data_IF_591035454342
#
_entry.id   IF_591035454342
#
_cell.length_a   1.000
_cell.length_b   1.000
_cell.length_c   1.000
_cell.angle_alpha   90.00
_cell.angle_beta   90.00
_cell.angle_gamma   90.00
#
_symmetry.space_group_name_H-M   'P 1'
#
loop_
_entity.id
_entity.type
_entity.pdbx_description
1 polymer ?
#
# COMPACT_ATOMS: atom_id res chain seq x y z
N UNK A 1 -75.78 -14.32 -1.47
CA UNK A 1 -75.96 -14.61 -2.62
C UNK A 1 -74.43 -14.36 -3.41
N UNK A 2 -74.56 -14.90 -4.47
CA UNK A 2 -74.79 -16.04 -5.17
C UNK A 2 -73.77 -16.35 -5.54
N UNK A 3 -73.55 -17.93 -6.12
CA UNK A 3 -72.70 -18.55 -6.90
C UNK A 3 -72.17 -18.20 -8.06
N UNK A 4 -71.07 -19.03 -8.94
CA UNK A 4 -71.54 -19.63 -10.22
C UNK A 4 -69.81 -19.84 -10.55
N UNK A 5 -69.07 -20.89 -10.84
CA UNK A 5 -69.30 -21.75 -12.11
C UNK A 5 -68.84 -21.39 -13.76
N UNK A 6 -67.97 -22.29 -14.03
CA UNK A 6 -67.59 -22.22 -15.72
C UNK A 6 -66.18 -22.16 -16.18
N UNK A 7 -65.26 -22.76 -16.96
CA UNK A 7 -65.48 -23.56 -17.68
C UNK A 7 -64.69 -23.35 -18.91
N UNK A 8 -63.59 -23.78 -19.17
CA UNK A 8 -62.75 -23.83 -20.29
C UNK A 8 -63.80 -23.80 -21.34
N UNK A 9 -63.20 -23.66 -22.93
CA UNK A 9 -62.39 -24.14 -24.13
C UNK A 9 -61.28 -23.63 -24.93
N UNK A 10 -60.54 -24.06 -25.14
CA UNK A 10 -59.64 -24.50 -26.76
C UNK A 10 -59.88 -23.55 -27.77
N UNK A 11 -58.57 -23.31 -28.76
CA UNK A 11 -58.25 -23.69 -30.11
C UNK A 11 -57.71 -22.52 -31.04
N UNK A 12 -56.94 -22.09 -32.34
CA UNK A 12 -57.15 -21.88 -32.81
C UNK A 12 -55.71 -21.53 -33.04
N UNK A 13 -54.90 -22.51 -33.84
CA UNK A 13 -54.14 -22.43 -35.11
C UNK A 13 -53.88 -21.10 -36.12
N UNK A 14 -52.83 -21.87 -37.26
CA UNK A 14 -52.34 -21.25 -38.25
C UNK A 14 -51.25 -20.62 -38.10
N UNK A 15 -50.25 -20.63 -38.29
CA UNK A 15 -49.69 -21.25 -39.78
C UNK A 15 -48.78 -19.43 -40.22
N UNK A 16 -47.52 -19.65 -40.92
CA UNK A 16 -47.31 -19.10 -42.15
C UNK A 16 -45.32 -19.20 -41.69
N UNK A 17 -44.87 -20.23 -42.82
CA UNK A 17 -43.62 -19.97 -43.27
C UNK A 17 -43.29 -18.14 -43.76
N UNK A 18 -41.91 -17.64 -43.48
CA UNK A 18 -41.56 -16.64 -44.35
C UNK A 18 -39.74 -16.85 -44.31
N UNK A 19 -39.37 -17.16 -45.73
CA UNK A 19 -37.80 -17.11 -45.52
C UNK A 19 -37.39 -15.86 -46.05
N UNK A 20 -36.45 -15.09 -45.66
CA UNK A 20 -35.84 -13.84 -46.30
C UNK A 20 -34.80 -13.57 -46.06
N UNK A 21 -33.63 -13.74 -47.10
CA UNK A 21 -32.36 -13.39 -46.73
C UNK A 21 -32.26 -12.00 -46.53
N UNK A 22 -30.59 -11.76 -45.99
CA UNK A 22 -30.09 -11.07 -45.91
C UNK A 22 -29.65 -10.11 -44.53
N UNK A 23 -28.59 -9.36 -44.16
CA UNK A 23 -27.19 -9.40 -44.79
C UNK A 23 -26.17 -9.57 -44.08
N UNK A 24 -25.09 -10.29 -44.47
CA UNK A 24 -23.60 -10.02 -43.70
C UNK A 24 -23.17 -8.84 -44.05
N UNK A 25 -23.06 -8.26 -42.42
CA UNK A 25 -22.87 -6.90 -42.04
C UNK A 25 -21.10 -6.92 -40.82
N UNK A 26 -20.23 -6.59 -41.81
CA UNK A 26 -19.32 -6.05 -41.68
C UNK A 26 -19.34 -5.04 -40.61
N UNK A 27 -18.67 -5.13 -39.63
CA UNK A 27 -19.07 -3.81 -38.47
C UNK A 27 -17.66 -3.18 -38.37
N UNK A 28 -17.32 -2.47 -38.90
CA UNK A 28 -16.48 -1.78 -37.97
C UNK A 28 -15.11 -1.87 -37.24
N UNK A 29 -14.10 -1.24 -37.75
CA UNK A 29 -12.67 -2.17 -37.16
C UNK A 29 -12.00 -0.79 -35.99
N UNK A 30 -13.16 -0.12 -35.13
CA UNK A 30 -13.10 0.92 -34.17
C UNK A 30 -13.27 0.50 -32.94
N UNK A 31 -13.93 -0.57 -32.39
CA UNK A 31 -13.69 -1.68 -30.98
C UNK A 31 -12.44 -1.93 -30.92
N UNK A 32 -11.80 -2.91 -32.05
CA UNK A 32 -10.31 -3.48 -32.03
C UNK A 32 -8.90 -2.51 -31.41
N UNK A 33 -9.54 -1.27 -32.14
CA UNK A 33 -8.16 -0.01 -31.33
C UNK A 33 -8.50 0.74 -30.27
N UNK A 34 -9.48 0.76 -29.41
CA UNK A 34 -9.75 0.84 -28.14
C UNK A 34 -8.68 -0.08 -26.82
N UNK A 35 -8.88 -1.03 -27.44
CA UNK A 35 -7.95 -1.65 -26.36
C UNK A 35 -6.62 -2.00 -26.48
N UNK A 36 -6.27 -1.72 -27.79
CA UNK A 36 -4.67 -1.98 -27.94
C UNK A 36 -3.92 -0.37 -27.63
N UNK A 37 -5.08 0.92 -27.52
CA UNK A 37 -3.96 2.07 -26.85
C UNK A 37 -4.10 2.11 -25.45
N UNK A 38 -4.19 0.84 -24.71
CA UNK A 38 -3.86 0.64 -23.35
C UNK A 38 -2.60 0.04 -22.72
N UNK A 39 -1.71 -0.73 -23.84
CA UNK A 39 -0.49 -1.13 -24.10
C UNK A 39 0.69 -1.03 -24.30
N UNK A 40 0.54 0.07 -24.53
CA UNK A 40 1.80 1.33 -24.79
C UNK A 40 1.95 2.70 -24.10
N UNK A 41 1.54 2.50 -22.30
CA UNK A 41 2.09 3.02 -21.29
C UNK A 41 2.92 1.85 -20.53
N UNK A 42 4.24 2.35 -20.59
CA UNK A 42 5.44 1.10 -19.90
C UNK A 42 5.11 0.51 -18.77
N UNK A 43 5.35 -0.42 -18.13
CA UNK A 43 5.31 -1.24 -17.57
C UNK A 43 5.90 -0.83 -15.82
N UNK A 44 5.59 0.11 -15.90
CA UNK A 44 6.25 0.77 -14.51
C UNK A 44 5.11 0.76 -13.49
N UNK A 45 5.26 -0.36 -12.59
CA UNK A 45 4.78 -1.01 -11.33
C UNK A 45 3.77 -2.09 -11.34
N UNK A 46 4.77 -2.90 -10.98
CA UNK A 46 4.09 -3.80 -10.22
C UNK A 46 5.28 -3.93 -8.59
N UNK A 47 6.60 -4.14 -8.59
CA UNK A 47 7.87 -4.24 -7.60
C UNK A 47 6.94 -3.12 -6.61
N UNK A 48 6.82 -3.55 -5.41
CA UNK A 48 7.02 -3.20 -4.15
C UNK A 48 8.88 -2.99 -3.66
N UNK A 49 8.52 -1.69 -3.26
CA UNK A 49 10.21 -0.94 -3.32
C UNK A 49 10.76 -2.11 -1.91
N UNK A 50 11.86 -2.41 -2.39
CA UNK A 50 12.78 -3.22 -1.19
C UNK A 50 13.47 -1.88 -0.58
N UNK A 51 13.67 -2.26 0.94
CA UNK A 51 14.87 -1.38 1.33
C UNK A 51 16.12 -1.55 0.61
N UNK A 52 16.79 -0.02 1.22
CA UNK A 52 17.62 0.75 0.02
C UNK A 52 17.10 0.81 -1.45
N UNK A 53 16.24 0.93 -1.70
CA UNK A 53 15.58 1.40 -3.07
C UNK A 53 15.55 3.00 -3.12
N UNK A 54 15.86 3.28 -3.78
CA UNK A 54 16.24 4.62 -4.22
C UNK A 54 14.96 5.72 -3.83
N UNK A 55 15.19 6.20 -3.27
CA UNK A 55 13.88 7.79 -2.26
C UNK A 55 14.05 8.85 -2.99
N UNK A 56 12.83 9.44 -3.86
CA UNK A 56 12.81 10.44 -4.46
C UNK A 56 12.36 11.80 -3.60
N UNK A 57 11.56 11.30 -2.05
CA UNK A 57 11.19 12.73 -1.50
C UNK A 57 10.92 12.35 -0.20
N UNK A 58 11.20 12.91 0.72
CA UNK A 58 11.17 12.34 1.93
C UNK A 58 9.82 13.52 2.65
N UNK A 59 8.82 13.43 3.44
CA UNK A 59 7.51 14.55 3.79
C UNK A 59 7.26 14.25 5.18
N UNK A 60 7.70 14.78 6.09
CA UNK A 60 7.76 14.65 7.44
C UNK A 60 6.44 15.60 8.02
N UNK A 61 5.17 15.46 8.27
CA UNK A 61 4.28 16.61 8.72
C UNK A 61 4.22 16.90 10.05
N UNK A 62 5.15 16.20 11.00
CA UNK A 62 4.95 16.13 12.44
C UNK A 62 6.43 15.30 12.73
N UNK A 63 7.28 16.43 13.21
CA UNK A 63 8.83 15.55 13.44
C UNK A 63 9.08 14.84 14.84
N UNK A 64 8.22 15.73 15.65
CA UNK A 64 8.20 14.94 16.62
C UNK A 64 7.65 13.48 17.19
N UNK A 65 8.70 12.54 17.84
CA UNK A 65 8.22 11.53 18.48
C UNK A 65 6.50 11.44 19.32
N UNK A 66 6.21 10.39 18.92
CA UNK A 66 4.58 10.01 19.90
C UNK A 66 5.17 8.59 20.71
N UNK A 67 4.14 8.76 22.27
CA UNK A 67 4.70 6.98 22.64
C UNK A 67 3.87 6.30 22.02
N UNK A 68 4.55 5.01 21.85
CA UNK A 68 3.94 3.92 20.51
C UNK A 68 2.66 3.68 21.52
N UNK A 69 2.00 2.54 21.22
CA UNK A 69 0.54 2.42 21.64
C UNK A 69 0.81 1.36 22.53
N UNK A 70 0.05 1.81 23.74
CA UNK A 70 0.76 0.68 24.72
C UNK A 70 1.54 1.91 25.57
N UNK A 71 2.47 2.38 25.41
CA UNK A 71 3.83 2.98 26.49
C UNK A 71 3.09 4.57 26.89
N UNK A 72 3.74 4.40 28.15
CA UNK A 72 3.27 5.82 28.93
C UNK A 72 4.62 6.83 28.96
N UNK A 73 5.53 6.39 27.87
CA UNK A 73 6.86 7.10 28.00
C UNK A 73 6.86 8.74 27.72
N UNK A 74 7.58 9.26 28.06
CA UNK A 74 7.66 10.48 27.68
C UNK A 74 8.66 10.64 26.62
N UNK A 75 8.18 11.21 25.04
CA UNK A 75 9.02 11.72 24.05
C UNK A 75 9.45 12.59 23.96
N UNK A 76 9.08 13.43 25.01
CA UNK A 76 9.77 14.94 24.53
C UNK A 76 11.30 14.94 23.94
N UNK A 77 11.31 15.83 22.93
CA UNK A 77 12.34 16.02 22.71
C UNK A 77 12.87 14.93 21.96
N UNK A 78 12.25 14.32 21.38
CA UNK A 78 12.73 12.83 20.16
C UNK A 78 12.06 13.47 19.52
N UNK A 79 12.45 13.23 18.11
CA UNK A 79 11.97 13.08 16.76
C UNK A 79 12.61 12.86 15.26
N UNK A 80 12.32 12.64 14.11
CA UNK A 80 12.20 12.81 12.98
C UNK A 80 13.11 13.56 11.75
N UNK A 81 13.74 13.39 11.06
CA UNK A 81 14.25 14.05 10.08
C UNK A 81 14.71 12.86 9.01
N UNK A 82 14.64 13.74 7.67
CA UNK A 82 14.65 13.11 6.59
C UNK A 82 15.94 12.23 6.13
N UNK A 83 17.40 13.31 7.21
CA UNK A 83 18.72 12.13 7.23
C UNK A 83 18.40 10.65 8.04
N UNK A 84 17.85 10.53 9.02
CA UNK A 84 17.12 9.58 9.79
C UNK A 84 16.48 8.34 9.22
N UNK A 85 15.45 9.29 8.45
CA UNK A 85 14.28 8.28 7.02
C UNK A 85 15.13 7.77 6.31
N UNK A 86 16.58 8.40 5.47
CA UNK A 86 17.14 7.64 4.63
C UNK A 86 18.50 6.75 5.22
N UNK A 87 18.90 7.12 6.54
CA UNK A 87 19.86 6.49 7.20
C UNK A 87 19.24 4.72 7.51
N UNK A 88 18.16 4.85 8.20
CA UNK A 88 16.91 3.79 8.33
C UNK A 88 16.77 2.68 6.72
N UNK A 89 16.25 3.59 5.97
CA UNK A 89 15.97 3.41 5.03
C UNK A 89 16.91 2.42 3.91
N UNK A 90 18.36 2.82 3.93
CA UNK A 90 19.39 2.25 3.32
C UNK A 90 20.20 1.45 4.36
N UNK A 91 19.62 1.10 5.68
CA UNK A 91 20.57 -0.26 6.49
C UNK A 91 19.40 -0.77 6.65
N UNK A 92 18.36 -0.95 6.64
CA UNK A 92 17.39 -1.81 7.35
C UNK A 92 17.18 -2.99 6.35
N UNK A 93 16.95 -4.15 6.95
CA UNK A 93 16.39 -5.39 6.13
C UNK A 93 15.27 -5.79 6.30
N UNK A 94 14.78 -6.26 5.66
CA UNK A 94 13.52 -6.76 5.41
C UNK A 94 12.86 -7.99 6.37
N UNK A 95 12.33 -8.00 7.57
CA UNK A 95 11.85 -8.86 8.38
C UNK A 95 10.44 -9.41 8.10
N UNK A 96 10.08 -10.12 9.16
CA UNK A 96 8.25 -11.23 9.01
C UNK A 96 7.66 -10.34 10.73
N UNK A 97 6.67 -10.07 10.04
CA UNK A 97 5.41 -9.66 10.74
C UNK A 97 5.32 -9.87 12.30
N UNK A 98 6.38 -11.35 12.24
CA UNK A 98 6.14 -11.86 13.67
C UNK A 98 7.37 -11.42 14.24
N UNK A 99 8.61 -11.16 14.00
CA UNK A 99 9.72 -10.96 14.13
C UNK A 99 9.41 -9.23 15.05
N UNK A 100 8.41 -8.42 13.69
CA UNK A 100 8.58 -6.80 14.14
C UNK A 100 7.75 -7.07 15.41
N UNK A 101 6.21 -7.63 15.47
CA UNK A 101 5.53 -8.00 16.75
C UNK A 101 6.30 -8.38 18.14
N UNK A 102 7.44 -8.99 17.71
CA UNK A 102 8.19 -9.31 19.43
C UNK A 102 9.02 -8.06 19.49
N UNK A 103 9.37 -7.62 18.20
CA UNK A 103 10.00 -6.30 18.49
C UNK A 103 9.55 -5.04 19.07
N UNK A 104 8.34 -4.73 18.42
CA UNK A 104 7.86 -3.74 19.13
C UNK A 104 6.79 -3.65 20.51
N UNK A 105 6.55 -4.98 20.81
CA UNK A 105 6.50 -5.03 22.71
C UNK A 105 7.87 -4.67 23.40
N UNK A 106 8.54 -3.90 22.92
CA UNK A 106 9.54 -3.16 23.49
C UNK A 106 9.20 -1.85 23.05
N UNK A 107 8.72 -1.22 22.29
CA UNK A 107 8.68 0.12 21.28
C UNK A 107 8.42 1.11 22.70
N UNK A 108 8.86 2.07 22.89
CA UNK A 108 8.69 3.00 23.90
C UNK A 108 8.21 4.79 22.63
N UNK A 109 8.97 4.79 21.98
CA UNK A 109 7.92 5.97 20.96
C UNK A 109 8.50 5.60 19.72
N UNK A 110 7.34 6.09 18.88
CA UNK A 110 7.32 6.21 16.79
C UNK A 110 7.67 7.48 17.12
N UNK A 111 7.48 7.64 15.29
CA UNK A 111 7.60 8.78 14.61
C UNK A 111 7.49 7.95 12.81
N UNK A 112 7.07 9.21 12.57
CA UNK A 112 6.40 8.66 10.88
C UNK A 112 6.85 9.61 10.09
N UNK A 113 7.32 9.35 8.62
CA UNK A 113 7.50 9.88 7.18
C UNK A 113 6.84 9.14 6.36
N UNK A 114 6.08 10.30 5.10
CA UNK A 114 5.93 9.61 4.02
C UNK A 114 7.45 9.49 2.94
N UNK A 115 7.21 8.71 2.36
CA UNK A 115 8.46 8.24 1.73
C UNK A 115 7.56 8.41 0.05
N UNK A 116 8.41 9.02 -0.46
CA UNK A 116 8.26 8.73 -2.56
C UNK A 116 8.93 7.97 -3.07
N UNK A 117 9.09 6.89 -3.53
CA UNK A 117 10.30 5.90 -4.24
C UNK A 117 10.70 6.97 -5.81
N UNK A 118 11.47 6.61 -6.18
CA UNK A 118 12.04 6.75 -7.71
C UNK A 118 11.06 6.21 -8.80
N UNK A 119 11.48 4.60 -8.42
CA UNK A 119 10.51 3.79 -8.94
C UNK A 119 8.72 4.23 -9.15
N UNK A 120 8.43 5.34 -8.43
CA UNK A 120 7.07 5.45 -8.52
C UNK A 120 6.64 4.95 -7.13
N UNK A 121 5.63 5.81 -6.89
CA UNK A 121 4.71 4.99 -5.43
C UNK A 121 4.66 5.39 -4.06
N UNK A 122 4.27 5.97 -2.96
CA UNK A 122 4.66 6.50 -1.94
C UNK A 122 3.97 5.17 -0.57
N UNK A 123 4.53 5.35 0.32
CA UNK A 123 4.25 4.80 1.25
C UNK A 123 4.28 5.08 3.27
N UNK A 124 3.79 5.39 3.78
CA UNK A 124 3.74 5.78 5.17
C UNK A 124 5.01 5.50 5.70
N UNK A 125 6.37 5.26 6.43
CA UNK A 125 7.11 4.36 7.15
C UNK A 125 7.05 4.73 8.58
N UNK A 126 6.82 4.30 9.70
CA UNK A 126 7.04 4.26 10.63
C UNK A 126 8.41 3.53 11.25
N UNK A 127 9.26 4.52 12.30
CA UNK A 127 10.08 3.87 12.70
C UNK A 127 10.01 4.28 14.32
N UNK A 128 10.62 2.70 14.79
CA UNK A 128 10.37 3.04 16.24
C UNK A 128 11.58 2.87 16.70
N UNK A 129 11.77 3.45 18.35
CA UNK A 129 13.18 4.42 18.40
C UNK A 129 13.87 3.47 19.49
N UNK A 130 13.43 2.39 20.34
CA UNK A 130 14.01 1.63 21.14
C UNK A 130 14.45 0.40 20.47
N UNK A 131 13.72 0.31 19.68
CA UNK A 131 13.76 -1.67 19.20
C UNK A 131 15.25 -1.71 17.20
N UNK A 132 15.39 -0.28 16.91
CA UNK A 132 15.67 -0.42 15.44
C UNK A 132 14.87 -0.67 14.17
N UNK A 133 13.05 -0.95 14.79
CA UNK A 133 12.73 -1.71 13.54
C UNK A 133 11.67 -0.59 12.52
N UNK A 134 11.21 -0.86 12.39
CA UNK A 134 9.80 0.42 11.00
C UNK A 134 9.22 -0.35 10.38
N UNK A 135 7.75 0.20 10.25
CA UNK A 135 6.88 -0.52 8.94
C UNK A 135 6.91 0.18 8.01
N UNK A 136 7.00 -0.25 6.61
CA UNK A 136 6.20 0.62 5.76
C UNK A 136 4.96 0.11 4.82
N UNK A 137 4.01 1.22 5.54
CA UNK A 137 2.45 0.87 4.76
C UNK A 137 2.25 1.53 3.12
N UNK A 138 1.88 0.11 2.66
CA UNK A 138 1.55 0.91 1.15
C UNK A 138 0.93 0.09 0.50
N UNK A 139 -0.02 0.68 -0.24
CA UNK A 139 -1.51 0.11 -1.25
C UNK A 139 -1.82 -0.97 -0.20
N UNK A 140 -1.90 -0.43 1.14
CA UNK A 140 -2.48 -1.35 2.21
C UNK A 140 -2.04 -2.87 2.19
N UNK A 141 -0.72 -2.54 2.11
CA UNK A 141 -0.15 -3.40 2.51
C UNK A 141 1.37 -3.30 3.55
N UNK A 142 1.70 -4.14 4.50
CA UNK A 142 3.02 -3.38 5.46
C UNK A 142 3.90 -4.42 5.41
N UNK A 143 5.14 -4.10 5.02
CA UNK A 143 5.94 -4.65 5.00
C UNK A 143 7.09 -4.09 6.44
N UNK A 144 7.75 -5.08 6.90
CA UNK A 144 8.36 -4.85 8.23
C UNK A 144 10.35 -4.75 7.62
N UNK A 145 10.87 -3.89 8.73
CA UNK A 145 11.97 -3.63 8.27
C UNK A 145 12.79 -3.67 9.57
N UNK A 146 14.15 -4.03 9.86
CA UNK A 146 15.06 -3.89 11.07
C UNK A 146 16.09 -3.42 10.58
N UNK A 147 16.92 -2.35 11.28
CA UNK A 147 18.13 -1.55 11.55
C UNK A 147 18.79 -2.06 12.58
N UNK A 148 19.82 -2.68 12.80
CA UNK A 148 20.45 -2.87 14.31
C UNK A 148 21.65 -1.82 14.44
N UNK A 149 21.63 -0.87 13.48
CA UNK A 149 21.70 0.75 13.81
C UNK A 149 21.58 1.75 13.72
N UNK A 150 20.01 1.13 14.41
CA UNK A 150 18.64 2.41 14.25
C UNK A 150 18.19 2.44 15.50
N UNK A 151 18.98 1.27 16.16
CA UNK A 151 18.12 1.71 17.75
C UNK A 151 18.54 3.23 18.13
N UNK A 152 17.48 4.04 18.98
CA UNK A 152 17.39 5.36 19.41
C UNK A 152 17.86 6.42 18.37
N UNK A 153 17.10 5.95 17.04
CA UNK A 153 16.97 6.54 15.68
C UNK A 153 16.34 8.38 16.13
N UNK A 154 15.33 8.12 16.88
CA UNK A 154 15.01 9.32 17.00
C UNK A 154 14.97 10.51 18.17
N UNK A 155 16.21 9.07 18.74
CA UNK A 155 16.80 10.53 20.09
C UNK A 155 17.75 12.03 19.44
N UNK A 156 18.04 12.50 20.42
CA UNK A 156 18.65 13.95 20.13
C UNK A 156 20.31 13.80 19.49
N UNK A 157 20.90 12.52 20.36
CA UNK A 157 22.03 12.27 19.95
C UNK A 157 22.16 11.39 19.03
N UNK A 158 21.24 10.65 18.22
CA UNK A 158 21.61 10.20 16.80
C UNK A 158 21.99 10.77 15.53
N UNK A 159 23.27 10.05 15.03
CA UNK A 159 24.26 11.34 14.19
C UNK A 159 23.96 10.36 12.73
N UNK A 160 23.14 10.62 11.62
CA UNK A 160 22.88 9.45 10.26
C UNK A 160 24.51 9.14 10.16
N UNK A 161 24.93 8.07 9.82
CA UNK A 161 26.16 7.63 9.47
C UNK A 161 27.55 7.92 10.42
N UNK A 162 27.96 8.27 11.81
CA UNK A 162 28.38 7.89 12.68
C UNK A 162 28.23 6.32 12.93
N UNK A 163 29.23 5.71 12.81
CA UNK A 163 29.10 4.49 13.63
C UNK A 163 27.97 4.07 15.28
N UNK A 164 28.26 2.72 15.24
CA UNK A 164 26.87 2.07 16.51
C UNK A 164 27.51 2.79 17.57
N UNK A 165 27.31 4.38 18.20
CA UNK A 165 27.11 4.41 19.74
C UNK A 165 27.62 3.71 20.48
N UNK A 166 28.74 3.26 21.71
CA UNK A 166 28.26 2.53 22.47
C UNK A 166 27.32 3.33 23.81
N UNK A 167 26.15 2.55 24.20
CA UNK A 167 25.47 2.94 25.06
C UNK A 167 26.09 3.29 26.60
#
# INVERSE_FOLDING_TARGET
MTRKHGHRPLAGLLALLSTAALPVQASSPSEAQAAERLRTTGNAGHTLPMAGSPLQKIVIRTNQAQSAHGSDVDCAGMGIDAARVRHFWANAIEGTAQEYRHGIDLADCEAHAQVHFRSGGKGRLSLDDATGWGALEQRGRTRYFYCPSCEGILGQKFKPGAGPQPR
#
